data_IF_004597531810
#
_entry.id   IF_004597531810
#
_cell.length_a   1.000
_cell.length_b   1.000
_cell.length_c   1.000
_cell.angle_alpha   90.00
_cell.angle_beta   90.00
_cell.angle_gamma   90.00
#
_symmetry.space_group_name_H-M   'P 1'
#
loop_
_entity.id
_entity.type
_entity.pdbx_description
1 polymer ?
#
# COMPACT_ATOMS: atom_id res chain seq x y z
N UNK A 1 13.08 -2.70 4.47
CA UNK A 1 14.10 -3.93 3.56
C UNK A 1 13.77 -3.76 2.23
N UNK A 2 12.41 -4.36 1.79
CA UNK A 2 11.97 -4.08 0.46
C UNK A 2 11.51 -2.35 -0.20
N UNK A 3 11.36 -1.84 0.43
CA UNK A 3 10.97 0.04 0.25
C UNK A 3 12.04 0.07 -0.39
N UNK A 4 13.27 -0.11 0.94
CA UNK A 4 14.44 0.50 0.15
C UNK A 4 14.97 -0.26 -1.09
N UNK A 5 15.40 -1.43 -1.42
CA UNK A 5 15.66 -1.85 -2.09
C UNK A 5 15.12 -1.47 -3.09
N UNK A 6 13.05 -1.54 -4.00
CA UNK A 6 12.70 -1.34 -4.91
C UNK A 6 12.93 0.17 -4.90
N UNK A 7 13.11 1.14 -4.06
CA UNK A 7 13.43 2.45 -4.00
C UNK A 7 15.24 2.41 -4.74
N UNK A 8 15.85 1.85 -4.61
CA UNK A 8 17.01 1.78 -4.91
C UNK A 8 17.59 1.78 -6.12
N UNK A 9 16.95 0.60 -6.87
CA UNK A 9 16.35 -0.33 -7.97
C UNK A 9 15.77 1.14 -8.34
N UNK A 10 14.75 1.67 -8.40
CA UNK A 10 14.09 2.78 -9.26
C UNK A 10 14.96 4.04 -9.41
N UNK A 11 15.75 4.74 -8.68
CA UNK A 11 16.95 5.33 -8.50
C UNK A 11 17.66 5.18 -9.71
N UNK A 12 18.06 3.89 -9.59
CA UNK A 12 19.06 3.41 -10.72
C UNK A 12 18.38 3.35 -12.20
N UNK A 13 17.71 4.00 -12.64
CA UNK A 13 16.65 4.13 -13.83
C UNK A 13 16.75 5.37 -13.87
N UNK A 14 17.72 6.31 -13.36
CA UNK A 14 17.65 7.90 -13.82
C UNK A 14 18.75 7.74 -14.74
N UNK A 15 18.43 8.53 -15.52
CA UNK A 15 19.03 9.25 -17.05
C UNK A 15 19.93 9.97 -16.34
N UNK A 16 20.03 10.99 -15.19
CA UNK A 16 20.73 11.65 -15.10
C UNK A 16 20.72 11.89 -13.89
N UNK A 17 22.03 12.21 -12.77
CA UNK A 17 21.53 12.09 -11.13
C UNK A 17 21.48 13.48 -11.04
N UNK A 18 20.35 13.55 -10.12
CA UNK A 18 19.61 14.19 -9.44
C UNK A 18 19.96 15.05 -8.15
N UNK A 19 20.32 16.04 -7.63
CA UNK A 19 20.31 16.17 -6.40
C UNK A 19 18.68 16.03 -5.35
N UNK A 20 18.11 16.32 -6.09
CA UNK A 20 16.99 15.96 -5.23
C UNK A 20 16.51 14.13 -5.06
N UNK A 21 16.51 13.40 -5.67
CA UNK A 21 16.72 12.19 -6.08
C UNK A 21 17.57 11.82 -4.73
N UNK A 22 18.87 12.25 -4.83
CA UNK A 22 19.47 11.82 -4.03
C UNK A 22 19.71 12.38 -2.62
N UNK A 23 19.19 13.82 -2.22
CA UNK A 23 19.22 14.17 -0.81
C UNK A 23 17.95 13.81 -0.18
N UNK A 24 16.61 13.21 -1.24
CA UNK A 24 15.43 12.96 -0.98
C UNK A 24 15.47 11.10 -0.24
N UNK A 25 16.19 10.85 -1.18
CA UNK A 25 17.02 9.36 -0.54
C UNK A 25 17.43 8.95 0.94
N UNK A 26 18.72 10.31 1.13
CA UNK A 26 18.93 10.36 2.40
C UNK A 26 18.03 10.90 3.25
N UNK A 27 17.05 11.76 3.52
CA UNK A 27 16.02 12.19 3.98
C UNK A 27 15.03 10.85 4.59
N UNK A 28 15.02 10.31 3.01
CA UNK A 28 13.86 9.14 3.76
C UNK A 28 14.81 7.78 4.62
N UNK A 29 15.78 7.56 4.29
CA UNK A 29 16.69 6.72 5.04
C UNK A 29 17.05 7.41 6.99
N UNK A 30 17.19 8.81 6.65
CA UNK A 30 17.21 9.42 7.95
C UNK A 30 15.70 9.12 9.26
N UNK A 31 14.90 9.84 7.96
CA UNK A 31 13.15 9.29 9.11
C UNK A 31 13.14 7.76 9.46
N UNK A 32 13.12 7.17 8.36
CA UNK A 32 13.01 5.64 8.79
C UNK A 32 14.00 4.99 9.54
N UNK A 33 15.10 5.62 9.66
CA UNK A 33 16.19 5.65 10.97
C UNK A 33 15.22 6.02 12.35
N UNK A 34 14.65 7.25 12.36
CA UNK A 34 14.23 7.99 13.44
C UNK A 34 12.48 6.75 13.86
N UNK A 35 12.25 6.58 13.17
CA UNK A 35 11.38 5.17 13.40
C UNK A 35 11.74 4.30 13.90
N UNK A 36 12.68 3.30 13.44
CA UNK A 36 13.26 2.53 14.11
C UNK A 36 13.67 2.76 15.66
N UNK A 37 14.36 4.19 16.09
CA UNK A 37 14.92 4.46 17.29
C UNK A 37 13.62 4.13 18.12
N UNK A 38 12.22 4.44 17.63
CA UNK A 38 11.26 5.31 18.53
C UNK A 38 10.94 4.23 18.57
N UNK A 39 10.69 2.99 17.69
CA UNK A 39 10.04 1.56 17.60
C UNK A 39 10.71 0.90 18.32
N UNK A 40 11.75 0.70 18.70
CA UNK A 40 12.56 -0.29 19.31
C UNK A 40 12.53 0.65 20.68
N UNK A 41 12.70 2.06 21.07
CA UNK A 41 12.53 2.54 22.60
C UNK A 41 11.57 1.85 23.06
N UNK A 42 10.27 2.14 22.00
CA UNK A 42 8.89 1.64 22.86
C UNK A 42 8.90 -0.08 23.22
N UNK A 43 9.15 -0.58 22.00
CA UNK A 43 9.42 -2.05 22.85
C UNK A 43 10.47 -2.19 24.16
N UNK A 44 11.64 -1.49 24.02
CA UNK A 44 12.00 -1.81 25.57
C UNK A 44 11.48 -1.14 26.93
N UNK A 45 10.70 -0.05 26.47
CA UNK A 45 9.63 0.21 27.58
C UNK A 45 8.70 -0.65 27.90
N UNK A 46 8.32 -2.06 27.04
CA UNK A 46 7.45 -2.49 27.25
C UNK A 46 5.56 -1.68 26.76
N UNK A 47 5.67 -0.93 25.90
CA UNK A 47 4.72 0.16 25.32
C UNK A 47 4.33 -0.24 23.64
N UNK A 48 3.41 0.11 23.02
CA UNK A 48 3.15 -0.06 22.19
C UNK A 48 3.75 1.34 21.32
N UNK A 49 4.25 1.69 20.13
CA UNK A 49 4.95 2.39 19.34
C UNK A 49 3.14 3.10 18.60
N UNK A 50 2.41 2.57 18.00
CA UNK A 50 1.25 3.17 17.08
C UNK A 50 0.36 3.12 17.86
N UNK A 51 -0.64 4.30 17.49
CA UNK A 51 -2.04 4.21 18.39
C UNK A 51 -1.16 4.73 19.87
N UNK A 52 -0.43 4.43 20.44
CA UNK A 52 -0.11 5.01 21.74
C UNK A 52 -0.51 6.54 22.36
N UNK A 53 -1.59 6.84 23.16
CA UNK A 53 -1.77 7.71 23.94
C UNK A 53 -2.36 7.83 24.90
N UNK A 54 -1.21 7.05 25.82
CA UNK A 54 -1.42 6.52 27.36
C UNK A 54 -0.71 7.75 28.20
N UNK A 55 -0.06 8.25 27.56
CA UNK A 55 0.84 9.49 28.19
C UNK A 55 1.82 10.60 27.22
N UNK A 56 1.80 11.67 27.66
CA UNK A 56 2.38 12.91 26.84
C UNK A 56 3.69 12.35 26.07
N UNK A 57 4.38 11.48 26.36
CA UNK A 57 5.44 11.36 25.74
C UNK A 57 5.16 10.13 25.07
N UNK A 58 4.32 9.13 25.12
CA UNK A 58 4.09 8.31 24.07
C UNK A 58 2.70 9.28 22.87
N UNK A 59 2.44 9.94 23.69
CA UNK A 59 1.53 10.73 22.21
C UNK A 59 2.33 11.43 21.62
N UNK A 60 3.88 12.15 22.32
CA UNK A 60 4.51 12.95 21.24
C UNK A 60 5.33 11.96 20.74
N UNK A 61 5.39 11.04 20.68
CA UNK A 61 6.71 9.69 19.91
C UNK A 61 5.93 9.20 18.55
N UNK A 62 4.74 8.91 18.95
CA UNK A 62 3.84 8.90 18.45
C UNK A 62 3.24 9.55 17.15
N UNK A 63 2.70 11.31 17.20
CA UNK A 63 3.27 12.07 16.46
C UNK A 63 4.04 12.34 15.89
N UNK A 64 5.37 12.36 16.63
CA UNK A 64 6.57 12.47 15.54
C UNK A 64 6.82 10.90 14.65
N UNK A 65 6.47 10.20 14.85
CA UNK A 65 6.80 9.22 13.65
C UNK A 65 5.39 9.57 12.66
N UNK A 66 4.38 9.66 13.00
CA UNK A 66 3.09 9.76 11.67
C UNK A 66 3.70 11.15 11.47
N UNK A 67 4.32 12.19 11.96
CA UNK A 67 5.03 13.28 10.91
C UNK A 67 6.11 12.75 9.98
N UNK A 68 6.55 12.02 10.07
CA UNK A 68 8.19 11.40 9.93
C UNK A 68 7.96 10.94 8.36
N UNK A 69 6.46 10.11 8.96
CA UNK A 69 5.97 8.82 7.84
C UNK A 69 5.39 9.54 6.79
N UNK A 70 4.83 10.99 6.97
CA UNK A 70 3.94 11.51 5.90
C UNK A 70 4.55 12.45 4.83
N UNK A 71 5.92 12.93 5.51
CA UNK A 71 7.39 13.59 4.77
C UNK A 71 7.30 12.28 3.94
N UNK A 72 8.08 11.43 4.35
CA UNK A 72 8.38 10.21 3.49
C UNK A 72 7.40 9.73 2.64
N UNK A 73 6.05 9.89 2.64
CA UNK A 73 5.33 9.62 1.65
C UNK A 73 4.98 10.78 0.97
N UNK A 74 5.12 12.06 0.56
CA UNK A 74 5.08 13.01 0.03
C UNK A 74 5.76 13.25 -0.75
N UNK A 75 7.63 12.66 0.03
CA UNK A 75 8.83 12.37 -1.01
C UNK A 75 8.45 11.32 -2.01
N UNK A 76 8.29 10.39 -1.40
CA UNK A 76 8.25 9.42 -2.68
C UNK A 76 7.00 9.44 -3.69
N UNK A 77 5.90 10.14 -3.22
CA UNK A 77 5.19 10.49 -4.36
C UNK A 77 6.27 11.67 -5.49
N UNK A 78 6.71 12.62 -4.80
CA UNK A 78 7.30 13.81 -5.53
C UNK A 78 8.51 12.97 -6.51
N UNK A 79 9.25 12.02 -5.97
CA UNK A 79 10.43 11.25 -6.80
C UNK A 79 9.52 10.09 -7.43
N UNK A 80 8.67 9.72 -7.30
CA UNK A 80 8.06 9.09 -8.32
C UNK A 80 7.83 9.93 -9.20
N UNK A 81 6.76 10.95 -9.11
CA UNK A 81 6.78 12.03 -10.51
C UNK A 81 7.82 12.14 -10.99
N UNK A 82 8.65 12.77 -10.70
CA UNK A 82 10.34 12.40 -11.39
C UNK A 82 10.60 11.66 -12.23
N UNK A 83 10.98 10.50 -11.91
CA UNK A 83 10.72 9.40 -12.38
C UNK A 83 10.04 8.80 -13.64
N UNK A 84 8.15 8.83 -13.00
CA UNK A 84 7.24 9.47 -14.42
C UNK A 84 7.73 10.20 -15.26
N UNK A 85 8.08 11.17 -15.31
CA UNK A 85 8.73 11.84 -16.39
C UNK A 85 10.19 12.19 -16.75
N UNK A 86 10.24 11.15 -16.35
CA UNK A 86 11.92 10.49 -17.48
C UNK A 86 11.07 9.35 -18.49
N UNK A 87 11.50 9.39 -19.36
CA UNK A 87 11.49 8.60 -20.73
C UNK A 87 11.98 7.63 -20.75
N UNK A 88 11.28 6.17 -19.95
CA UNK A 88 11.84 5.05 -20.16
C UNK A 88 11.43 4.73 -20.95
N UNK A 89 12.14 3.93 -21.64
CA UNK A 89 12.51 3.11 -23.14
C UNK A 89 11.26 2.16 -23.14
N UNK A 90 11.38 1.36 -22.45
CA UNK A 90 10.00 0.20 -22.57
C UNK A 90 8.65 0.91 -21.85
N UNK A 91 7.97 0.80 -22.73
CA UNK A 91 6.14 0.89 -22.30
C UNK A 91 5.84 0.65 -21.22
N UNK A 92 6.52 -0.89 -21.46
CA UNK A 92 5.82 -2.14 -20.76
C UNK A 92 5.90 -1.86 -18.93
N UNK A 93 7.42 -1.54 -18.79
CA UNK A 93 8.22 -1.29 -17.42
C UNK A 93 6.95 0.44 -16.91
N UNK A 94 7.19 1.41 -18.15
CA UNK A 94 6.31 2.27 -17.91
C UNK A 94 5.05 2.33 -17.22
N UNK A 95 3.95 1.50 -18.13
CA UNK A 95 2.30 1.61 -17.47
C UNK A 95 2.62 0.59 -15.70
N UNK A 96 3.10 -0.15 -15.72
CA UNK A 96 3.91 -0.70 -14.11
C UNK A 96 4.49 0.32 -13.48
N UNK A 97 5.28 0.84 -13.18
CA UNK A 97 5.93 1.96 -12.70
C UNK A 97 4.62 3.17 -12.57
N UNK A 98 3.66 3.52 -13.40
CA UNK A 98 2.61 4.47 -13.16
C UNK A 98 1.59 3.87 -12.21
N UNK A 99 1.26 2.47 -12.34
CA UNK A 99 0.39 1.85 -11.78
C UNK A 99 1.21 1.50 -10.11
N UNK A 100 2.01 0.96 -10.23
CA UNK A 100 3.20 0.76 -8.90
C UNK A 100 3.29 2.14 -8.06
N UNK A 101 3.61 3.29 -8.76
CA UNK A 101 3.60 4.53 -8.07
C UNK A 101 2.24 4.66 -7.31
N UNK A 102 1.33 4.87 -8.08
CA UNK A 102 0.04 5.44 -7.68
C UNK A 102 -0.69 4.82 -6.90
N UNK A 103 -0.58 3.44 -7.26
CA UNK A 103 -1.70 2.46 -6.49
C UNK A 103 -0.82 1.48 -4.74
N UNK A 104 0.94 2.16 -4.76
CA UNK A 104 1.50 2.11 -3.65
C UNK A 104 1.40 3.56 -3.27
N UNK A 105 1.22 4.41 -3.39
CA UNK A 105 0.72 6.05 -3.02
C UNK A 105 -0.47 6.17 -2.57
N UNK A 106 -1.28 5.29 -3.13
CA UNK A 106 -2.47 5.06 -2.29
C UNK A 106 -2.97 4.18 -1.32
N UNK A 107 -1.88 3.12 -1.28
CA UNK A 107 -2.18 2.22 -0.10
C UNK A 107 -1.15 2.89 0.67
N UNK A 108 -0.19 3.85 0.90
CA UNK A 108 0.03 4.49 2.53
C UNK A 108 -1.07 5.55 2.51
N UNK A 109 -1.95 6.23 1.70
CA UNK A 109 -3.00 6.69 2.17
C UNK A 109 -4.17 6.60 2.91
N UNK A 110 -4.10 5.24 2.69
CA UNK A 110 -4.78 4.10 3.86
C UNK A 110 -4.85 4.19 5.08
N UNK A 111 -2.92 4.18 5.28
CA UNK A 111 -3.25 4.54 6.66
C UNK A 111 -3.89 5.05 8.08
N UNK A 112 -4.05 6.53 6.65
CA UNK A 112 -5.20 7.44 7.51
C UNK A 112 -6.12 6.95 7.80
N UNK A 113 -6.68 6.36 7.10
CA UNK A 113 -8.29 5.55 7.51
C UNK A 113 -8.13 5.10 9.37
N UNK A 114 -6.89 4.61 9.92
CA UNK A 114 -6.65 4.03 11.25
C UNK A 114 -6.25 4.83 12.29
N UNK A 115 -6.00 6.07 11.85
CA UNK A 115 -5.37 6.95 12.81
C UNK A 115 -6.11 7.69 13.26
N UNK A 116 -7.39 8.22 12.64
CA UNK A 116 -8.68 8.74 13.42
C UNK A 116 -9.13 7.94 14.47
N UNK A 117 -9.73 8.96 15.40
CA UNK A 117 -10.57 8.27 16.67
C UNK A 117 -11.65 7.65 16.10
N UNK A 118 -11.69 6.27 16.80
CA UNK A 118 -12.94 5.70 16.70
C UNK A 118 -14.20 6.07 17.28
N UNK A 119 -15.82 5.75 16.44
CA UNK A 119 -17.00 6.62 17.12
C UNK A 119 -17.02 6.53 18.82
N UNK A 120 -16.44 5.00 19.37
CA UNK A 120 -16.58 4.99 21.02
C UNK A 120 -15.31 5.66 21.31
N UNK A 121 -14.05 6.22 20.84
CA UNK A 121 -13.45 6.73 21.19
C UNK A 121 -13.74 8.51 21.40
N UNK A 122 -14.48 8.60 20.64
CA UNK A 122 -14.62 10.00 19.99
C UNK A 122 -15.73 10.45 21.19
N UNK A 123 -16.95 9.51 21.32
CA UNK A 123 -18.11 9.72 22.83
C UNK A 123 -16.95 9.70 23.59
N UNK A 124 -15.57 8.89 23.86
CA UNK A 124 -15.27 9.10 25.27
C UNK A 124 -14.33 10.32 25.67
N UNK A 125 -14.25 10.45 24.88
CA UNK A 125 -13.57 12.29 24.49
C UNK A 125 -14.36 13.19 24.74
N UNK A 126 -15.48 12.91 24.52
CA UNK A 126 -16.92 14.02 24.39
C UNK A 126 -17.20 13.82 25.84
N UNK A 127 -16.67 12.96 26.57
CA UNK A 127 -17.65 12.83 28.23
C UNK A 127 -16.07 12.66 29.34
N UNK A 128 -14.89 13.74 28.81
CA UNK A 128 -13.87 14.12 29.04
C UNK A 128 -12.76 12.73 29.84
N UNK A 129 -13.27 11.25 29.20
CA UNK A 129 -12.34 10.37 29.27
C UNK A 129 -10.97 10.53 27.92
N UNK A 130 -9.63 10.08 28.78
CA UNK A 130 -8.66 10.04 27.85
C UNK A 130 -8.20 8.25 27.87
N UNK A 131 -8.83 8.58 26.50
CA UNK A 131 -8.56 6.98 26.38
C UNK A 131 -6.82 6.44 25.63
N UNK A 132 -6.48 5.48 26.37
CA UNK A 132 -4.82 5.16 26.37
C UNK A 132 -4.36 5.05 24.78
N UNK A 133 -5.56 4.65 24.14
CA UNK A 133 -5.18 4.04 22.52
C UNK A 133 -5.82 5.46 21.55
N UNK A 134 -5.91 5.98 20.75
CA UNK A 134 -6.21 6.80 19.63
C UNK A 134 -6.12 6.24 18.35
N UNK A 135 -7.04 5.83 17.18
CA UNK A 135 -6.75 4.94 16.28
C UNK A 135 -7.37 3.60 16.59
N UNK A 136 -7.60 3.00 15.51
CA UNK A 136 -7.89 0.80 15.15
C UNK A 136 -7.70 1.20 14.04
N UNK A 137 -7.17 0.02 13.77
CA UNK A 137 -7.06 -0.91 12.39
C UNK A 137 -8.06 -2.07 12.30
N UNK A 138 -8.76 -2.59 13.33
CA UNK A 138 -10.01 -3.41 13.18
C UNK A 138 -11.03 -2.74 12.67
N UNK A 139 -12.36 -2.86 12.23
CA UNK A 139 -13.51 -2.54 12.00
C UNK A 139 -14.75 -3.61 12.33
N UNK A 140 -15.23 -2.73 13.06
CA UNK A 140 -17.02 -3.61 13.74
C UNK A 140 -16.10 -4.67 14.71
N UNK A 141 -14.61 -4.81 15.62
CA UNK A 141 -14.66 -5.35 16.79
C UNK A 141 -13.54 -4.54 17.19
N UNK A 142 -12.85 -4.56 18.51
CA UNK A 142 -12.09 -3.78 19.10
C UNK A 142 -10.31 -4.76 18.96
N UNK A 143 -9.65 -3.94 18.54
CA UNK A 143 -8.54 -4.31 17.99
C UNK A 143 -8.03 -5.33 19.53
N UNK A 144 -7.03 -6.08 18.72
CA UNK A 144 -6.33 -7.07 19.68
C UNK A 144 -6.86 -8.65 20.58
N UNK A 145 -7.81 -8.61 19.27
CA UNK A 145 -8.95 -9.98 19.02
C UNK A 145 -8.24 -10.92 18.43
N UNK A 146 -8.61 -12.07 18.27
CA UNK A 146 -8.09 -12.76 17.67
C UNK A 146 -7.71 -12.47 16.23
N UNK A 147 -6.39 -12.98 16.08
CA UNK A 147 -5.61 -12.33 14.82
C UNK A 147 -5.15 -13.53 13.40
N UNK A 148 -4.88 -13.48 12.00
CA UNK A 148 -4.33 -14.51 11.41
C UNK A 148 -3.03 -14.85 11.91
N UNK A 149 -2.74 -16.32 11.35
CA UNK A 149 -1.17 -16.64 11.82
C UNK A 149 -0.42 -15.66 11.48
N UNK A 150 0.72 -15.35 11.57
CA UNK A 150 1.76 -13.95 11.09
C UNK A 150 1.53 -13.01 10.82
N UNK A 151 0.36 -12.28 10.17
CA UNK A 151 0.04 -10.89 9.93
C UNK A 151 -0.66 -10.35 11.25
N UNK A 152 -1.37 -11.34 11.98
CA UNK A 152 -1.89 -10.50 13.07
C UNK A 152 -3.33 -10.35 12.15
N UNK A 153 -3.78 -10.28 11.28
CA UNK A 153 -5.02 -9.50 10.52
C UNK A 153 -6.22 -10.18 11.26
N UNK A 154 -7.45 -8.79 11.40
CA UNK A 154 -8.68 -9.58 12.40
C UNK A 154 -9.02 -10.34 11.63
N UNK A 155 -9.63 -11.61 12.25
CA UNK A 155 -10.62 -13.30 11.97
C UNK A 155 -11.67 -12.90 12.28
N UNK A 156 -12.25 -11.93 12.90
CA UNK A 156 -13.48 -12.12 13.71
C UNK A 156 -14.24 -10.97 12.86
N UNK A 157 -13.80 -9.43 12.53
CA UNK A 157 -14.49 -8.21 11.54
C UNK A 157 -13.27 -8.09 10.61
N UNK A 158 -13.12 -6.69 10.28
CA UNK A 158 -12.66 -5.86 9.11
C UNK A 158 -11.41 -5.29 9.59
N UNK A 159 -9.78 -5.69 8.57
CA UNK A 159 -8.88 -4.96 8.89
C UNK A 159 -8.24 -4.49 7.84
N UNK A 160 -8.59 -2.80 8.39
CA UNK A 160 -7.28 -1.78 7.19
C UNK A 160 -5.88 -1.91 7.14
N UNK A 161 -5.23 -2.58 7.99
CA UNK A 161 -4.21 -3.48 7.59
C UNK A 161 -4.28 -3.61 5.92
N UNK A 162 -5.02 -4.51 5.82
CA UNK A 162 -5.36 -5.61 4.40
C UNK A 162 -4.89 -4.28 3.15
N UNK A 163 -6.44 -3.61 3.26
CA UNK A 163 -5.83 -2.89 1.80
C UNK A 163 -4.76 -1.99 2.20
N UNK A 164 -4.67 -1.31 3.06
CA UNK A 164 -3.03 -0.64 3.16
C UNK A 164 -1.63 -1.65 2.84
N UNK A 165 -1.75 -3.34 3.24
CA UNK A 165 -0.74 -3.61 2.73
C UNK A 165 -0.80 -4.05 1.28
N UNK A 166 -1.59 -4.67 0.88
CA UNK A 166 -1.97 -4.25 -0.77
C UNK A 166 -1.74 -3.45 -1.23
N UNK A 167 -2.24 -2.22 -0.92
CA UNK A 167 -2.18 -1.07 -1.72
C UNK A 167 -0.25 -0.69 -1.97
N UNK A 168 0.20 -0.58 -0.77
CA UNK A 168 2.02 -0.14 -0.86
C UNK A 168 2.52 -1.65 -1.16
N UNK A 169 2.01 -2.76 -1.55
CA UNK A 169 3.03 -3.60 -2.44
C UNK A 169 2.90 -4.05 -4.05
N UNK A 170 1.89 -2.74 -4.50
CA UNK A 170 1.62 -2.27 -5.71
C UNK A 170 3.02 -1.76 -6.57
N UNK A 171 4.06 -1.35 -6.06
CA UNK A 171 5.15 -0.69 -6.01
C UNK A 171 6.41 -1.64 -6.41
N UNK A 172 6.01 -3.43 -5.67
CA UNK A 172 6.43 -4.63 -6.03
C UNK A 172 6.12 -5.02 -7.33
N UNK A 173 4.85 -5.47 -7.45
CA UNK A 173 4.16 -6.84 -8.03
C UNK A 173 4.36 -5.94 -9.45
N UNK A 174 4.16 -4.64 -9.29
CA UNK A 174 3.69 -4.50 -10.77
C UNK A 174 4.70 -4.52 -11.74
N UNK A 175 6.11 -3.52 -11.08
CA UNK A 175 7.76 -3.68 -11.76
C UNK A 175 7.90 -5.65 -12.06
N UNK A 176 7.71 -5.91 -11.20
CA UNK A 176 8.02 -7.68 -11.07
C UNK A 176 7.49 -8.19 -12.24
N UNK A 177 5.99 -8.31 -12.07
CA UNK A 177 5.09 -8.53 -12.96
C UNK A 177 5.56 -8.33 -14.81
N UNK A 178 6.28 -6.78 -14.59
CA UNK A 178 6.88 -6.23 -16.11
C UNK A 178 8.25 -7.11 -16.37
N UNK A 179 8.63 -7.08 -15.48
CA UNK A 179 10.25 -8.17 -15.61
C UNK A 179 10.07 -9.42 -16.28
N UNK A 180 9.07 -9.90 -15.50
CA UNK A 180 8.59 -11.18 -15.73
C UNK A 180 8.15 -11.84 -17.34
N UNK A 181 6.96 -10.48 -17.75
CA UNK A 181 6.58 -10.57 -19.21
C UNK A 181 8.21 -10.31 -20.20
N UNK A 182 8.41 -10.03 -19.61
CA UNK A 182 9.72 -9.16 -20.15
C UNK A 182 10.55 -10.43 -20.89
N UNK A 183 10.50 -11.50 -19.88
CA UNK A 183 11.25 -12.77 -20.18
C UNK A 183 10.29 -14.11 -21.16
N UNK A 184 9.18 -13.42 -21.41
CA UNK A 184 8.37 -14.46 -22.62
C UNK A 184 8.60 -14.24 -23.62
N UNK A 185 8.29 -15.10 -24.83
CA UNK A 185 8.21 -14.85 -26.35
C UNK A 185 6.61 -13.86 -26.63
N UNK A 186 6.26 -13.64 -25.42
CA UNK A 186 4.81 -12.50 -25.85
C UNK A 186 5.87 -10.77 -26.74
N UNK A 187 4.96 -10.29 -27.68
CA UNK A 187 5.51 -9.40 -28.21
C UNK A 187 5.44 -8.06 -26.92
N UNK A 188 5.79 -6.68 -27.48
CA UNK A 188 6.15 -5.51 -26.57
C UNK A 188 4.40 -5.15 -26.39
N UNK A 189 3.47 -5.13 -26.96
CA UNK A 189 2.35 -4.40 -26.89
C UNK A 189 1.50 -5.20 -26.12
N UNK A 190 1.31 -6.78 -25.91
CA UNK A 190 0.93 -7.73 -25.20
C UNK A 190 1.64 -7.73 -24.29
N UNK A 191 2.57 -7.15 -23.93
CA UNK A 191 3.18 -7.45 -22.39
C UNK A 191 2.18 -6.13 -21.89
N UNK A 192 2.56 -5.24 -22.38
CA UNK A 192 1.98 -3.75 -22.41
C UNK A 192 0.50 -3.88 -21.90
N UNK A 193 0.24 -4.68 -22.59
CA UNK A 193 -1.67 -4.84 -22.38
C UNK A 193 -1.81 -5.87 -21.12
N UNK A 194 -1.08 -6.72 -21.08
CA UNK A 194 -0.90 -7.35 -19.47
C UNK A 194 -0.56 -6.83 -18.33
N UNK A 195 0.20 -5.62 -18.41
CA UNK A 195 0.43 -5.14 -17.14
C UNK A 195 -0.48 -3.97 -17.02
N UNK A 196 -1.26 -3.56 -18.08
CA UNK A 196 -2.55 -2.79 -17.87
C UNK A 196 -3.75 -3.37 -17.22
N UNK A 197 -3.44 -4.87 -17.72
CA UNK A 197 -4.58 -5.41 -16.73
C UNK A 197 -4.41 -5.76 -15.29
N UNK A 198 -3.31 -6.55 -15.38
CA UNK A 198 -2.58 -6.43 -14.15
C UNK A 198 -2.31 -5.03 -13.12
N UNK A 199 -2.60 -3.90 -13.83
CA UNK A 199 -2.53 -2.77 -12.98
C UNK A 199 -4.11 -2.40 -12.20
N UNK A 200 -4.99 -2.66 -13.67
CA UNK A 200 -6.64 -2.62 -12.93
C UNK A 200 -6.87 -3.59 -12.28
N UNK A 201 -6.21 -4.87 -12.25
CA UNK A 201 -7.20 -6.05 -11.25
C UNK A 201 -6.74 -5.80 -9.88
N UNK A 202 -5.24 -5.12 -10.02
CA UNK A 202 -4.55 -4.76 -8.81
C UNK A 202 -5.24 -3.66 -8.11
N UNK A 203 -5.75 -2.73 -8.70
CA UNK A 203 -6.59 -1.31 -8.32
C UNK A 203 -7.78 -1.72 -7.77
N UNK A 204 -8.61 -2.81 -8.47
CA UNK A 204 -9.55 -3.17 -8.11
C UNK A 204 -9.87 -4.42 -6.77
N UNK A 205 -8.72 -5.00 -6.71
CA UNK A 205 -8.37 -5.73 -5.50
C UNK A 205 -8.28 -5.02 -4.22
N UNK A 206 -7.04 -3.48 -4.38
CA UNK A 206 -6.83 -2.90 -3.28
C UNK A 206 -8.76 -2.75 -3.01
N UNK A 207 -9.15 -1.72 -3.79
CA UNK A 207 -10.48 -1.05 -3.85
C UNK A 207 -11.31 -2.42 -3.09
N UNK A 208 -11.61 -3.62 -3.72
CA UNK A 208 -12.26 -4.45 -3.24
C UNK A 208 -12.14 -5.01 -1.26
N UNK A 209 -10.70 -5.23 -1.33
CA UNK A 209 -10.19 -5.31 0.41
C UNK A 209 -10.45 -4.31 0.93
N UNK A 210 -10.27 -2.91 0.84
CA UNK A 210 -10.46 -1.69 1.43
C UNK A 210 -12.27 -1.77 1.46
N UNK A 211 -13.38 -1.79 0.93
CA UNK A 211 -14.69 -2.18 0.98
C UNK A 211 -14.86 -3.23 2.45
N UNK A 212 -14.65 -4.34 2.16
CA UNK A 212 -14.94 -5.35 2.89
C UNK A 212 -14.37 -4.57 3.70
N UNK A 213 -12.79 -4.43 4.00
CA UNK A 213 -13.00 -4.05 5.43
C UNK A 213 -13.39 -3.03 6.25
N UNK A 214 -13.72 -2.10 5.48
CA UNK A 214 -14.54 -1.23 5.67
C UNK A 214 -16.21 -1.79 6.14
N UNK A 215 -16.52 -2.66 5.91
CA UNK A 215 -17.88 -3.32 6.27
C UNK A 215 -17.61 -4.52 7.52
N UNK A 216 -16.74 -4.07 7.99
CA UNK A 216 -16.26 -5.19 9.01
C UNK A 216 -16.30 -6.66 8.89
N UNK A 217 -15.88 -6.94 7.78
CA UNK A 217 -15.97 -8.31 7.28
C UNK A 217 -14.27 -8.93 7.44
N UNK A 218 -14.12 -9.95 8.12
CA UNK A 218 -12.73 -11.01 8.18
C UNK A 218 -12.61 -11.09 6.73
N UNK A 219 -11.01 -11.22 6.20
CA UNK A 219 -11.15 -11.51 5.32
C UNK A 219 -11.37 -12.83 4.65
N UNK A 220 -11.46 -14.12 5.50
CA UNK A 220 -11.58 -15.25 5.56
C UNK A 220 -12.81 -15.35 5.73
N UNK A 221 -14.13 -14.85 6.37
CA UNK A 221 -15.17 -14.92 5.86
C UNK A 221 -16.19 -13.87 4.64
N UNK A 222 -15.85 -13.86 4.19
CA UNK A 222 -16.71 -12.63 3.63
C UNK A 222 -17.77 -12.96 3.24
N UNK A 223 -19.39 -12.33 3.26
CA UNK A 223 -20.18 -12.82 2.88
C UNK A 223 -20.60 -12.79 1.26
N UNK A 224 -21.76 -13.05 0.46
CA UNK A 224 -22.40 -13.39 -1.05
C UNK A 224 -21.70 -11.93 -1.62
N UNK A 225 -22.08 -10.55 -1.24
CA UNK A 225 -21.75 -9.13 -1.99
C UNK A 225 -20.57 -9.77 -2.17
N UNK A 226 -19.65 -9.48 -1.64
CA UNK A 226 -17.99 -9.54 -1.19
C UNK A 226 -17.30 -10.73 -2.18
N UNK A 227 -17.91 -11.76 -2.06
CA UNK A 227 -17.63 -12.96 -2.60
C UNK A 227 -18.23 -12.54 -4.36
N UNK A 228 -19.08 -12.31 -4.37
CA UNK A 228 -19.22 -12.20 -6.16
C UNK A 228 -19.04 -11.03 -6.62
N UNK A 229 -18.63 -9.70 -6.00
CA UNK A 229 -17.29 -8.92 -6.22
C UNK A 229 -16.01 -9.44 -6.62
N UNK A 230 -15.63 -10.23 -5.86
CA UNK A 230 -14.52 -11.00 -5.88
C UNK A 230 -14.67 -11.43 -7.14
N UNK A 231 -15.69 -12.86 -7.67
CA UNK A 231 -15.74 -12.86 -8.59
C UNK A 231 -16.10 -12.22 -10.02
N UNK A 232 -16.57 -11.00 -10.18
CA UNK A 232 -16.65 -10.29 -10.94
C UNK A 232 -15.27 -9.81 -11.63
N UNK A 233 -14.84 -9.81 -10.19
CA UNK A 233 -13.06 -8.86 -10.73
C UNK A 233 -11.91 -9.91 -11.66
N UNK A 234 -12.41 -11.58 -10.51
CA UNK A 234 -11.93 -12.36 -11.63
C UNK A 234 -12.16 -13.05 -12.94
N UNK A 235 -13.44 -12.60 -12.90
CA UNK A 235 -14.22 -12.78 -14.57
C UNK A 235 -13.64 -12.07 -15.49
N UNK A 236 -13.66 -10.60 -14.85
CA UNK A 236 -13.41 -9.19 -15.68
C UNK A 236 -11.51 -9.20 -15.66
N UNK A 237 -10.73 -9.92 -15.08
CA UNK A 237 -9.16 -10.04 -14.94
C UNK A 237 -8.74 -11.07 -16.64
N UNK A 238 -9.77 -12.29 -15.98
CA UNK A 238 -9.37 -13.29 -16.99
C UNK A 238 -9.94 -12.79 -18.97
N UNK A 239 -10.38 -11.57 -18.95
CA UNK A 239 -11.15 -11.53 -19.78
C UNK A 239 -10.58 -10.42 -20.34
N UNK A 240 -9.86 -9.99 -19.94
CA UNK A 240 -8.88 -8.84 -19.84
C UNK A 240 -7.51 -9.33 -20.29
N UNK A 241 -6.92 -10.75 -19.72
CA UNK A 241 -5.90 -11.35 -20.42
C UNK A 241 -6.16 -11.82 -21.21
N UNK A 242 -7.37 -12.64 -21.38
CA UNK A 242 -7.86 -13.56 -22.86
C UNK A 242 -7.61 -12.24 -24.18
N UNK A 243 -8.19 -11.39 -24.05
CA UNK A 243 -8.38 -10.15 -24.44
C UNK A 243 -6.88 -9.27 -25.48
N UNK A 244 -5.92 -9.41 -24.21
CA UNK A 244 -4.60 -8.57 -24.07
C UNK A 244 -3.61 -9.84 -25.13
N UNK A 245 -3.73 -11.47 -25.26
CA UNK A 245 -3.30 -12.33 -26.19
C UNK A 245 -3.76 -12.45 -27.50
N UNK A 246 -5.25 -12.40 -27.69
CA UNK A 246 -5.92 -12.71 -29.00
C UNK A 246 -5.61 -11.25 -29.72
N UNK A 247 -5.13 -10.16 -29.70
CA UNK A 247 -5.34 -9.28 -30.42
C UNK A 247 -4.05 -9.38 -31.22
N UNK A 248 -3.82 -10.60 -31.45
CA UNK A 248 -2.87 -10.91 -32.50
C UNK A 248 -3.33 -11.23 -34.05
N UNK A 249 -4.63 -11.42 -34.12
CA UNK A 249 -5.42 -11.88 -35.28
C UNK A 249 -5.53 -11.28 -36.12
N UNK A 250 -6.36 -9.56 -35.98
CA UNK A 250 -6.94 -8.81 -36.70
C UNK A 250 -6.18 -7.77 -37.04
N UNK A 251 -4.77 -8.20 -36.98
CA UNK A 251 -3.68 -6.84 -37.31
C UNK A 251 -2.97 -7.85 -38.99
N UNK A 252 -2.77 -8.93 -39.42
CA UNK A 252 -2.56 -9.43 -40.48
C UNK A 252 -3.43 -9.94 -41.88
N UNK A 253 -5.11 -9.77 -41.16
CA UNK A 253 -6.24 -9.90 -42.50
C UNK A 253 -6.70 -9.04 -42.78
#
# INVERSE_FOLDING_TARGET
MVYALTWSWLLSLQRRPRRLMWWGGTLTAVLLGVEMIVIVGQVVRGRASHFNAATSLDTALFTVMGVAISVVWVLGMVQGVVLLRERVPDRTLTWALRFGIGLGSAGIGLAFLMTGATPDQLAALDHGLSPDRVGAHSVGVPDGGPGMPVTGWSTTGGDLRIPHFVGIHALQALPLLAVLLARTGLNPGARTRLVVVGGLAYAGLTALVTWQALRGQPLTSPDGWTAAAFGVLVACTAGGVRAALIKKEMAVA
#
